data_IF_132622814793
#
_entry.id   IF_132622814793
#
_cell.length_a   1.000
_cell.length_b   1.000
_cell.length_c   1.000
_cell.angle_alpha   90.00
_cell.angle_beta   90.00
_cell.angle_gamma   90.00
#
_symmetry.space_group_name_H-M   'P 1'
#
loop_
_entity.id
_entity.type
_entity.pdbx_description
1 polymer ?
#
# COMPACT_ATOMS: atom_id res chain seq x y z
N UNK A 1 -4.22 8.80 30.78
CA UNK A 1 -4.10 7.98 29.38
C UNK A 1 -5.06 7.76 28.80
N UNK A 2 -4.98 8.83 27.46
CA UNK A 2 -6.20 8.00 26.73
C UNK A 2 -5.34 7.35 25.44
N UNK A 3 -6.23 6.02 25.59
CA UNK A 3 -5.54 4.87 24.59
C UNK A 3 -6.02 5.48 23.02
N UNK A 4 -5.15 5.50 22.18
CA UNK A 4 -5.72 6.07 20.68
C UNK A 4 -5.76 4.42 19.79
N UNK A 5 -6.73 4.22 20.06
CA UNK A 5 -7.00 2.69 18.95
C UNK A 5 -6.31 2.77 17.69
N UNK A 6 -5.74 3.88 17.25
CA UNK A 6 -5.30 4.25 15.66
C UNK A 6 -3.66 3.94 15.69
N UNK A 7 -2.92 3.82 16.66
CA UNK A 7 -1.62 3.53 17.08
C UNK A 7 -1.44 2.02 17.05
N UNK A 8 -2.55 1.10 17.15
CA UNK A 8 -1.88 -0.13 17.17
C UNK A 8 -2.05 -1.20 16.08
N UNK A 9 -2.09 -0.60 15.14
CA UNK A 9 -2.06 -1.19 13.99
C UNK A 9 -0.66 -1.74 13.38
N UNK A 10 0.15 -3.09 13.71
CA UNK A 10 1.51 -3.48 13.80
C UNK A 10 1.44 -3.48 12.48
N UNK A 11 3.13 -2.78 11.91
CA UNK A 11 3.68 -3.28 10.27
C UNK A 11 3.70 -4.14 10.14
N UNK A 12 3.02 -5.37 9.62
CA UNK A 12 3.35 -6.92 9.17
C UNK A 12 4.12 -6.73 7.79
N UNK A 13 5.20 -7.82 7.85
CA UNK A 13 6.07 -7.87 6.80
C UNK A 13 5.41 -9.04 5.81
N UNK A 14 5.08 -9.05 4.76
CA UNK A 14 5.11 -10.50 3.59
C UNK A 14 5.12 -10.23 2.59
N UNK A 15 5.92 -11.49 1.85
CA UNK A 15 6.57 -11.88 0.32
C UNK A 15 5.44 -11.92 -0.09
N UNK A 16 5.40 -11.72 -1.36
CA UNK A 16 4.25 -11.93 -2.91
C UNK A 16 5.29 -11.98 -3.77
N UNK A 17 4.56 -13.28 -4.24
CA UNK A 17 5.02 -13.76 -5.95
C UNK A 17 4.18 -12.94 -6.72
N UNK A 18 4.93 -12.14 -7.42
CA UNK A 18 4.02 -11.48 -8.42
C UNK A 18 5.06 -11.25 -10.10
N UNK A 19 4.69 -11.43 -10.93
CA UNK A 19 5.01 -11.30 -12.41
C UNK A 19 6.77 -9.96 -12.34
N UNK A 20 7.59 -10.33 -13.08
CA UNK A 20 8.63 -9.57 -13.15
C UNK A 20 8.39 -7.76 -13.17
N UNK A 21 7.56 -8.36 -14.56
CA UNK A 21 6.74 -6.68 -15.29
C UNK A 21 6.09 -6.22 -14.20
N UNK A 22 5.21 -6.88 -13.70
CA UNK A 22 5.00 -5.57 -12.37
C UNK A 22 5.23 -5.16 -11.45
N UNK A 23 6.30 -5.83 -10.91
CA UNK A 23 7.78 -5.65 -10.07
C UNK A 23 8.55 -4.40 -10.57
N UNK A 24 8.95 -4.44 -11.55
CA UNK A 24 9.16 -2.97 -12.46
C UNK A 24 8.55 -2.16 -12.38
N UNK A 25 7.46 -1.96 -12.76
CA UNK A 25 6.48 -1.12 -12.73
C UNK A 25 6.52 -0.64 -11.70
N UNK A 26 6.09 -1.08 -10.27
CA UNK A 26 5.88 -0.57 -8.74
C UNK A 26 7.36 -0.14 -8.52
N UNK A 27 8.54 -0.21 -8.94
CA UNK A 27 9.70 0.42 -8.61
C UNK A 27 9.72 1.61 -9.55
N UNK A 28 8.84 2.00 -11.33
CA UNK A 28 8.74 3.55 -11.44
C UNK A 28 8.26 4.36 -10.56
N UNK A 29 6.83 3.82 -10.48
CA UNK A 29 5.93 4.45 -9.58
C UNK A 29 6.84 4.78 -8.34
N UNK A 30 7.68 3.85 -7.59
CA UNK A 30 8.07 4.27 -6.59
C UNK A 30 9.00 5.45 -6.52
N UNK A 31 10.01 5.57 -7.60
CA UNK A 31 10.53 6.92 -8.18
C UNK A 31 9.80 7.98 -8.47
N UNK A 32 8.83 7.50 -9.52
CA UNK A 32 7.85 9.14 -9.45
C UNK A 32 7.30 9.81 -8.50
N UNK A 33 7.23 8.64 -7.20
CA UNK A 33 6.01 9.23 -6.27
C UNK A 33 7.13 9.55 -5.28
N UNK A 34 8.34 9.52 -5.35
CA UNK A 34 9.53 9.86 -4.63
C UNK A 34 9.69 8.95 -2.99
N UNK A 35 9.09 7.60 -2.43
CA UNK A 35 9.07 6.86 -2.29
C UNK A 35 10.37 5.94 -1.82
N UNK A 36 10.68 6.07 -0.12
CA UNK A 36 11.52 5.10 0.02
C UNK A 36 11.54 3.85 -0.49
N UNK A 37 10.26 2.75 0.07
CA UNK A 37 10.30 1.61 -0.28
C UNK A 37 8.78 1.45 -1.10
N UNK A 38 8.93 -0.11 -1.32
CA UNK A 38 7.96 -0.78 -2.42
C UNK A 38 6.60 -0.68 -1.63
N UNK A 39 6.64 -1.37 -0.41
CA UNK A 39 5.77 -1.44 0.53
C UNK A 39 4.56 -0.13 0.81
N UNK A 40 5.39 0.75 0.73
CA UNK A 40 4.73 1.88 0.97
C UNK A 40 3.54 2.16 -0.40
N UNK A 41 4.31 2.10 -1.52
CA UNK A 41 3.61 2.04 -2.88
C UNK A 41 2.32 1.10 -3.22
N UNK A 42 2.64 -0.07 -2.34
CA UNK A 42 1.74 -1.17 -2.12
C UNK A 42 0.41 -0.69 -1.37
N UNK A 43 1.01 -0.51 -0.21
CA UNK A 43 -0.11 0.50 0.62
C UNK A 43 -1.10 1.47 0.16
N UNK A 44 0.00 2.61 -0.31
CA UNK A 44 -1.04 3.59 -0.71
C UNK A 44 -2.62 3.13 -1.99
N UNK A 45 -1.41 2.29 -3.20
CA UNK A 45 -2.35 1.74 -4.11
C UNK A 45 -3.79 0.96 -3.50
N UNK A 46 -3.43 -0.07 -2.18
CA UNK A 46 -4.24 -0.64 -2.01
C UNK A 46 -5.29 0.29 -0.73
N UNK A 47 -4.84 1.42 -0.85
CA UNK A 47 -5.94 2.20 0.39
C UNK A 47 -6.86 2.52 -0.80
N UNK A 48 -6.13 3.36 -1.89
CA UNK A 48 -7.02 3.72 -3.05
C UNK A 48 -8.12 2.65 -3.70
N UNK A 49 -7.50 1.92 -3.74
CA UNK A 49 -8.34 1.02 -4.52
C UNK A 49 -9.75 0.39 -3.01
N UNK A 50 -9.69 -0.08 -1.95
CA UNK A 50 -10.25 -0.04 -1.06
C UNK A 50 -11.53 1.58 -0.99
N UNK A 51 -10.91 2.62 -1.38
CA UNK A 51 -11.85 3.77 -1.47
C UNK A 51 -13.01 3.68 -2.51
N UNK A 52 -11.92 3.14 -3.59
CA UNK A 52 -12.72 3.23 -4.97
C UNK A 52 -13.78 1.50 -4.75
N UNK A 53 -13.15 1.17 -3.92
CA UNK A 53 -14.65 -0.47 -3.78
C UNK A 53 -15.61 0.37 -2.89
N UNK A 54 -15.16 0.94 -2.23
CA UNK A 54 -16.58 1.20 -1.31
C UNK A 54 -17.75 1.93 -2.02
N UNK A 55 -17.15 2.98 -3.25
CA UNK A 55 -17.98 3.92 -3.91
C UNK A 55 -19.27 2.87 -4.81
N UNK A 56 -19.14 1.71 -5.17
CA UNK A 56 -19.58 0.92 -6.32
C UNK A 56 -20.92 0.10 -5.28
N UNK A 57 -20.35 0.05 -3.88
CA UNK A 57 -21.27 -0.53 -3.01
C UNK A 57 -22.56 0.92 -2.29
N UNK A 58 -22.62 2.03 -3.02
CA UNK A 58 -23.69 3.35 -2.86
C UNK A 58 -23.87 3.34 -4.08
#
# INVERSE_FOLDING_TARGET
>A
MAFHPADDDPRVQVTLELRQSTLQWIDGLREEMGLRHRGAVVSRLLKELAVLSQQVVQ
#
